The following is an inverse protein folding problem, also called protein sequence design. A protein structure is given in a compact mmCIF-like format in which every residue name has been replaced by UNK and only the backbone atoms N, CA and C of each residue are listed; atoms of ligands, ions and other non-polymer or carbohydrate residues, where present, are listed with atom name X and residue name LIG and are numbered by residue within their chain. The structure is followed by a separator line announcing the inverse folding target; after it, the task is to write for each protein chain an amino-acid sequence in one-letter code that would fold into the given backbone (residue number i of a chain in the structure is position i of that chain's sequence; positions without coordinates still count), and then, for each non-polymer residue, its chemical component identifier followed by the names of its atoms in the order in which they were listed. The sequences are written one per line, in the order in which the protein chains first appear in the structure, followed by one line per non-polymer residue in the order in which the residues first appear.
data_IF_872297689592
#
_entry.id   IF_872297689592
#
_cell.length_a   1.000
_cell.length_b   1.000
_cell.length_c   1.000
_cell.angle_alpha   90.00
_cell.angle_beta   90.00
_cell.angle_gamma   90.00
#
_symmetry.space_group_name_H-M   'P 1'
#
loop_
_entity.id
_entity.type
_entity.pdbx_description
1 polymer ?
2 non-polymer ?
3 non-polymer ?
4 water ?
#
# COMPACT_ATOMS: atom_id res chain seq x y z
C UNK A 1 -1.69 5.03 4.26
N UNK A 2 -0.95 6.11 3.72
CA UNK A 2 -0.49 5.96 2.37
C UNK A 2 0.46 4.76 2.20
N UNK A 3 1.42 4.60 3.11
CA UNK A 3 2.41 3.56 3.00
C UNK A 3 1.75 2.17 2.80
N UNK A 4 0.72 1.90 3.60
CA UNK A 4 0.06 0.60 3.54
C UNK A 4 -0.94 0.47 2.40
N UNK A 5 -1.63 1.54 2.04
CA UNK A 5 -2.51 1.53 0.88
C UNK A 5 -1.71 0.99 -0.34
N UNK A 6 -0.51 1.54 -0.48
CA UNK A 6 0.37 1.12 -1.58
C UNK A 6 0.92 -0.28 -1.37
N UNK A 7 1.38 -0.59 -0.16
CA UNK A 7 1.96 -1.90 0.10
C UNK A 7 0.97 -3.02 -0.22
N UNK A 8 -0.27 -2.85 0.19
CA UNK A 8 -1.27 -3.90 -0.01
C UNK A 8 -1.57 -4.03 -1.51
N UNK A 9 -1.72 -2.90 -2.20
CA UNK A 9 -1.99 -2.88 -3.62
C UNK A 9 -0.92 -3.60 -4.47
N UNK A 10 0.30 -3.56 -3.97
CA UNK A 10 1.45 -4.09 -4.68
C UNK A 10 1.56 -5.59 -4.53
N UNK A 11 0.80 -6.28 -3.55
X LIG B 1 -3.95 1.12 5.88
X LIG B 1 -4.06 1.95 4.75
X LIG B 1 -3.21 0.51 5.80
X LIG B 1 -4.76 0.62 6.01
X LIG B 1 -3.81 1.73 6.63
X LIG B 1 -3.47 1.69 4.20
X LIG C 1 3.74 -0.82 5.21
X LIG C 1 2.79 -0.32 6.13
X LIG C 1 3.89 -0.19 4.49
X LIG C 1 3.44 -1.67 4.84
X LIG C 1 4.55 -0.95 5.73
X LIG C 1 2.16 -0.89 6.18
X LIG D 1 1.35 -4.25 4.33
#
# INVERSE_FOLDING_TARGET
XLAEALHMALX
MOH C O H1 H2 H3 HO
MOH C O H1 H2 H3 HO
CO CO
#
